data_IF_768143597986
#
_entry.id   IF_768143597986
#
_cell.length_a   1.000
_cell.length_b   1.000
_cell.length_c   1.000
_cell.angle_alpha   90.00
_cell.angle_beta   90.00
_cell.angle_gamma   90.00
#
_symmetry.space_group_name_H-M   'P 1'
#
loop_
_entity.id
_entity.type
_entity.pdbx_description
1 polymer ?
#
# COMPACT_ATOMS: atom_id res chain seq x y z
N UNK A 1 -15.53 -16.64 -19.63
CA UNK A 1 -15.53 -16.18 -18.77
C UNK A 1 -14.03 -15.98 -18.04
N UNK A 2 -13.07 -16.89 -18.57
CA UNK A 2 -11.66 -16.56 -17.89
C UNK A 2 -10.98 -15.51 -18.91
N UNK A 3 -10.49 -15.58 -20.20
CA UNK A 3 -10.33 -15.02 -20.74
C UNK A 3 -10.45 -13.28 -21.02
N UNK A 4 -11.75 -12.55 -20.84
CA UNK A 4 -12.25 -11.45 -20.51
C UNK A 4 -11.75 -10.59 -19.04
N UNK A 5 -11.93 -11.08 -18.29
CA UNK A 5 -11.57 -10.87 -16.87
C UNK A 5 -9.92 -10.90 -16.70
N UNK A 6 -8.61 -11.86 -17.46
CA UNK A 6 -7.63 -11.75 -17.04
C UNK A 6 -6.99 -10.56 -17.98
N UNK A 7 -7.56 -10.29 -19.22
CA UNK A 7 -7.63 -9.33 -19.90
C UNK A 7 -8.14 -7.68 -19.11
N UNK A 8 -9.09 -7.91 -18.80
CA UNK A 8 -9.33 -6.39 -17.97
C UNK A 8 -8.43 -6.17 -16.72
N UNK A 9 -7.80 -7.62 -16.13
CA UNK A 9 -6.68 -7.38 -14.94
C UNK A 9 -5.68 -6.91 -15.39
N UNK A 10 -4.95 -7.11 -16.57
CA UNK A 10 -4.15 -6.87 -16.75
C UNK A 10 -3.61 -5.03 -17.45
N UNK A 11 -5.24 -4.79 -18.47
CA UNK A 11 -5.20 -3.07 -19.02
C UNK A 11 -5.51 -2.61 -17.86
N UNK A 12 -6.35 -3.15 -16.74
CA UNK A 12 -6.41 -2.15 -15.53
C UNK A 12 -4.64 -2.24 -14.70
N UNK A 13 -4.23 -3.37 -14.77
CA UNK A 13 -2.74 -3.14 -13.80
C UNK A 13 -1.77 -2.43 -14.57
N UNK A 14 -2.05 -2.04 -16.06
CA UNK A 14 -0.68 -0.97 -16.75
C UNK A 14 -1.57 0.46 -16.62
N UNK A 15 -2.85 0.70 -16.59
CA UNK A 15 -3.10 2.16 -16.45
C UNK A 15 -2.99 2.27 -15.32
N UNK A 16 -3.42 2.09 -13.62
CA UNK A 16 -3.10 1.86 -12.21
C UNK A 16 -1.63 2.19 -12.42
N UNK A 17 -0.37 1.61 -12.89
CA UNK A 17 0.75 1.79 -12.57
C UNK A 17 1.41 3.37 -12.35
N UNK A 18 0.56 4.00 -13.21
CA UNK A 18 1.05 5.64 -13.21
C UNK A 18 0.34 6.27 -12.33
N UNK A 19 -1.11 5.47 -11.62
CA UNK A 19 -0.97 6.44 -10.64
C UNK A 19 -0.13 6.01 -9.30
N UNK A 20 -0.38 4.22 -9.21
CA UNK A 20 0.80 3.63 -8.58
C UNK A 20 2.02 4.68 -7.94
N UNK A 21 2.43 5.02 -9.58
CA UNK A 21 3.92 6.27 -9.52
C UNK A 21 3.94 7.29 -8.92
N UNK A 22 2.46 7.84 -9.42
CA UNK A 22 2.19 9.38 -8.93
C UNK A 22 1.51 9.27 -7.43
N UNK A 23 0.79 8.31 -6.91
CA UNK A 23 0.67 8.25 -5.57
C UNK A 23 2.20 7.93 -4.64
N UNK A 24 3.04 7.21 -4.80
CA UNK A 24 4.29 7.30 -4.31
C UNK A 24 5.40 8.65 -4.58
N UNK A 25 5.25 9.29 -5.53
CA UNK A 25 5.94 11.11 -5.66
C UNK A 25 4.56 11.47 -4.83
N UNK A 26 3.61 11.73 -4.57
CA UNK A 26 2.87 12.73 -3.32
C UNK A 26 3.27 12.14 -2.05
N UNK A 27 3.38 10.76 -2.09
CA UNK A 27 3.48 10.37 -0.74
C UNK A 27 5.11 10.12 0.01
N UNK A 28 5.94 10.41 -1.16
CA UNK A 28 7.34 10.52 -1.08
C UNK A 28 8.03 9.46 0.19
N UNK A 29 8.81 9.11 1.37
CA UNK A 29 9.41 8.84 2.02
C UNK A 29 8.44 8.31 3.10
N UNK A 30 7.35 8.45 3.13
CA UNK A 30 6.00 8.08 4.00
C UNK A 30 5.43 6.66 4.05
N UNK A 31 5.69 6.22 2.44
CA UNK A 31 5.33 4.76 1.55
C UNK A 31 6.82 4.55 1.47
N UNK A 32 6.96 2.77 1.29
CA UNK A 32 8.01 2.02 0.52
C UNK A 32 7.90 2.23 -0.60
N UNK A 33 6.44 1.56 -1.09
CA UNK A 33 5.82 1.51 -2.49
C UNK A 33 4.56 1.55 -2.71
N UNK A 34 3.99 2.03 -3.44
CA UNK A 34 2.38 1.94 -4.18
C UNK A 34 2.41 0.72 -4.91
N UNK A 35 1.32 -0.21 -4.96
CA UNK A 35 0.69 -1.58 -5.76
C UNK A 35 -0.39 -1.63 -5.75
N UNK A 36 -1.10 -2.03 -6.79
CA UNK A 36 -2.32 -2.48 -7.16
C UNK A 36 -2.29 -3.95 -6.10
N UNK A 37 -3.47 -4.22 -4.89
CA UNK A 37 -3.78 -5.07 -4.22
C UNK A 37 -4.79 -5.79 -5.25
N UNK A 38 -4.65 -7.13 -4.66
CA UNK A 38 -5.86 -8.57 -4.92
C UNK A 38 -6.50 -8.68 -3.97
N UNK A 39 -6.18 -8.44 -2.86
CA UNK A 39 -7.01 -8.76 -1.16
C UNK A 39 -8.12 -7.85 -1.25
N UNK A 40 -8.30 -6.53 -1.50
CA UNK A 40 -9.36 -5.30 -1.53
C UNK A 40 -10.12 -6.00 -1.88
N UNK A 41 -11.53 -5.75 -1.59
CA UNK A 41 -12.88 -5.66 -2.47
C UNK A 41 -13.57 -4.54 -1.62
N UNK A 42 -13.92 -4.11 -0.45
CA UNK A 42 -14.53 -2.91 -0.58
C UNK A 42 -13.92 -1.84 0.09
N UNK A 43 -12.52 -2.09 0.26
CA UNK A 43 -11.95 -0.35 0.67
C UNK A 43 -11.14 -0.10 -0.26
N UNK A 44 -11.22 1.38 -0.73
CA UNK A 44 -9.95 2.01 -1.63
C UNK A 44 -8.49 1.44 -0.93
N UNK A 45 -8.17 1.44 -0.37
CA UNK A 45 -6.90 1.23 -0.46
C UNK A 45 -6.18 0.55 1.41
N UNK A 46 -5.16 0.06 1.58
CA UNK A 46 -4.61 -0.57 2.77
C UNK A 46 -3.16 -0.46 2.85
N UNK A 47 -2.80 -0.11 4.25
CA UNK A 47 -1.23 -0.41 4.50
C UNK A 47 -1.00 -1.39 4.84
N UNK A 48 0.34 -2.07 4.15
CA UNK A 48 0.64 -3.35 4.81
C UNK A 48 2.07 -3.23 5.08
N UNK A 49 2.31 -3.57 6.21
CA UNK A 49 3.61 -3.73 7.03
C UNK A 49 4.82 -4.89 5.51
N UNK A 50 5.79 -3.98 5.50
CA UNK A 50 6.89 -5.27 4.65
C UNK A 50 7.20 -6.74 5.72
N UNK A 51 7.24 -7.62 4.60
CA UNK A 51 7.85 -8.94 5.11
C UNK A 51 9.00 -8.83 5.86
N UNK A 52 9.74 -8.00 6.27
CA UNK A 52 11.20 -8.06 7.36
C UNK A 52 10.59 -7.02 8.36
N UNK A 53 9.96 -6.25 8.90
CA UNK A 53 9.50 -5.15 9.41
C UNK A 53 8.85 -5.69 10.61
N UNK A 54 8.18 -4.76 11.56
CA UNK A 54 7.36 -4.94 12.25
C UNK A 54 5.74 -4.95 12.08
N UNK A 55 5.25 -5.92 12.19
CA UNK A 55 3.45 -5.37 12.72
C UNK A 55 3.09 -4.39 12.77
N UNK A 56 2.20 -3.83 12.65
CA UNK A 56 0.82 -2.53 13.17
C UNK A 56 0.93 -3.07 14.61
N UNK A 57 0.53 -4.17 14.92
CA UNK A 57 0.53 -4.60 16.32
C UNK A 57 1.85 -4.60 17.11
N UNK A 58 2.44 -4.70 16.57
CA UNK A 58 4.22 -4.59 17.32
C UNK A 58 4.65 -3.43 17.44
N UNK A 59 4.31 -2.93 16.12
CA UNK A 59 4.87 -1.18 16.67
C UNK A 59 4.21 -0.63 17.14
N UNK A 60 2.66 -1.00 17.81
CA UNK A 60 1.75 -0.30 18.76
C UNK A 60 2.41 -1.01 19.96
N UNK A 61 2.55 -2.19 20.47
CA UNK A 61 3.51 -2.68 21.66
C UNK A 61 4.55 -1.91 21.77
N UNK A 62 5.36 -1.64 21.08
CA UNK A 62 6.98 -1.81 21.04
C UNK A 62 6.61 -0.03 21.50
N UNK A 63 5.99 0.78 20.90
CA UNK A 63 5.60 2.22 21.04
C UNK A 63 5.14 2.19 23.05
N UNK A 64 3.79 1.26 23.13
CA UNK A 64 3.91 1.32 24.50
C UNK A 64 4.70 0.91 25.61
N UNK A 65 5.42 0.41 25.09
CA UNK A 65 6.95 -0.83 25.81
C UNK A 65 7.57 0.41 26.37
N UNK A 66 8.11 1.01 24.92
CA UNK A 66 9.40 1.60 24.93
C UNK A 66 9.73 3.01 25.77
N UNK A 67 10.73 3.08 27.40
CA UNK A 67 10.69 3.79 27.91
C UNK A 67 12.15 4.25 27.60
N UNK A 68 12.85 3.87 26.68
CA UNK A 68 14.35 3.88 26.21
C UNK A 68 14.57 4.29 24.73
N UNK A 69 15.75 4.32 24.89
CA UNK A 69 16.27 4.81 23.18
C UNK A 69 16.05 4.20 22.46
N UNK A 70 15.21 4.53 21.50
CA UNK A 70 15.00 3.49 20.22
C UNK A 70 15.56 3.51 19.09
N UNK A 71 16.38 4.68 18.94
CA UNK A 71 16.91 5.02 18.00
C UNK A 71 17.69 4.17 16.69
N UNK A 72 18.05 2.84 17.56
CA UNK A 72 18.82 2.02 16.72
C UNK A 72 17.58 0.67 16.16
N UNK A 73 15.69 1.12 16.97
CA UNK A 73 14.93 0.57 16.60
C UNK A 73 14.28 0.98 15.42
N UNK A 74 14.49 2.13 15.24
CA UNK A 74 13.86 2.80 13.81
C UNK A 74 13.66 2.63 12.64
N UNK A 75 14.33 1.35 11.91
CA UNK A 75 14.43 0.95 11.03
C UNK A 75 13.83 0.12 10.82
N UNK A 76 13.60 -0.99 12.30
CA UNK A 76 12.87 -2.03 12.12
C UNK A 76 11.06 -1.06 11.88
N UNK A 77 10.83 -0.20 12.11
CA UNK A 77 9.55 0.19 12.04
C UNK A 77 8.74 0.43 10.48
N UNK A 78 10.51 0.57 9.43
CA UNK A 78 10.05 0.09 7.92
C UNK A 78 8.98 1.22 7.47
N UNK A 79 9.14 1.54 6.01
CA UNK A 79 8.11 2.31 5.25
C UNK A 79 6.99 1.52 4.92
N UNK A 80 6.23 1.57 5.06
CA UNK A 80 4.82 0.60 4.74
C UNK A 80 4.74 0.75 3.47
N UNK A 81 4.00 -0.24 2.77
CA UNK A 81 3.50 -0.48 1.45
C UNK A 81 2.26 0.14 1.28
N UNK A 82 1.75 0.93 0.34
CA UNK A 82 -0.06 0.94 0.29
C UNK A 82 -0.24 0.49 -1.14
N UNK A 83 -1.39 -0.45 -0.58
CA UNK A 83 -1.95 -1.52 -1.46
C UNK A 83 -3.22 -0.67 -1.90
N UNK A 84 -3.24 -0.33 -3.21
CA UNK A 84 -4.84 0.28 -3.56
C UNK A 84 -5.53 -0.63 -4.34
N UNK A 85 -6.74 -0.47 -4.34
CA UNK A 85 -7.92 -1.04 -4.90
C UNK A 85 -8.52 -0.46 -6.38
N UNK A 86 -8.78 -0.60 -7.57
CA UNK A 86 -9.02 -0.54 -8.74
C UNK A 86 -10.14 -0.80 -8.80
N UNK A 87 -10.67 -1.83 -8.01
CA UNK A 87 -12.21 -1.77 -8.65
C UNK A 87 -13.36 -0.64 -7.87
N UNK A 88 -12.55 0.56 -6.45
CA UNK A 88 -12.98 0.96 -5.61
C UNK A 88 -13.29 2.43 -6.58
N UNK A 89 -15.10 2.83 -6.60
CA UNK A 89 -15.19 4.09 -7.11
C UNK A 89 -14.33 5.07 -6.85
N UNK A 90 -13.44 5.44 -5.96
CA UNK A 90 -13.21 6.65 -6.06
C UNK A 90 -11.15 6.41 -6.04
N UNK A 91 -11.17 5.43 -6.47
CA UNK A 91 -9.32 4.86 -7.10
C UNK A 91 -9.68 5.44 -8.91
N UNK A 92 -11.47 4.69 -9.32
CA UNK A 92 -11.26 5.33 -10.72
C UNK A 92 -11.48 6.50 -10.60
N UNK A 93 -11.70 7.36 -9.89
CA UNK A 93 -12.00 8.55 -9.93
C UNK A 93 -10.92 9.23 -10.00
N UNK A 94 -10.16 9.00 -9.17
CA UNK A 94 -8.55 9.35 -8.87
C UNK A 94 -7.68 9.25 -10.28
N UNK A 95 -7.59 7.93 -10.91
CA UNK A 95 -7.41 7.98 -12.23
C UNK A 95 -8.05 8.51 -13.51
N UNK A 96 -9.16 9.17 -13.49
CA UNK A 96 -9.21 9.96 -14.30
C UNK A 96 -9.21 11.27 -14.22
N UNK A 97 -8.68 11.57 -12.67
CA UNK A 97 -8.40 12.99 -12.98
C UNK A 97 -6.63 13.85 -13.69
#
# INVERSE_FOLDING_TARGET
LGDEDEVKERENMQEYNLLCDWLKQQLGDKVAKVQVSKRLSSSPCVLVSGKFGWSANMERLMKAQTLGDTSSLEFMRGRRILEINPDHPIIKDLSAA
#
